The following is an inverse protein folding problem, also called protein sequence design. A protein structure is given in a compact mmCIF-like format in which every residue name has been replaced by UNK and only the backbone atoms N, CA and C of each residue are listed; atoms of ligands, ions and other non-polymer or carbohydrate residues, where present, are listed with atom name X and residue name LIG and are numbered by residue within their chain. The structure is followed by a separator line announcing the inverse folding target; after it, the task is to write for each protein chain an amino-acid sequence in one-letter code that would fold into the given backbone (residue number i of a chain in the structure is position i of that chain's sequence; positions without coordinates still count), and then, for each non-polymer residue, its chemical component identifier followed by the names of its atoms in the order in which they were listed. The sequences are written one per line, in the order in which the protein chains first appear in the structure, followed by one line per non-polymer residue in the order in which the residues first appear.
data_IF_642410731835
#
_entry.id   IF_642410731835
#
_cell.length_a   1.000
_cell.length_b   1.000
_cell.length_c   1.000
_cell.angle_alpha   90.00
_cell.angle_beta   90.00
_cell.angle_gamma   90.00
#
_symmetry.space_group_name_H-M   'P 1'
#
loop_
_entity.id
_entity.type
_entity.pdbx_description
1 polymer ?
#
# COMPACT_ATOMS: atom_id res chain seq x y z
N UNK A 1 -2.07 7.22 32.38
CA UNK A 1 -0.86 6.34 31.30
C UNK A 1 0.06 7.15 31.31
N UNK A 2 1.47 7.67 32.36
CA UNK A 2 2.17 8.43 31.82
C UNK A 2 2.73 8.57 30.74
N UNK A 3 2.81 9.61 29.90
CA UNK A 3 3.40 9.80 28.40
C UNK A 3 4.99 10.00 28.63
N UNK A 4 5.53 8.82 28.41
CA UNK A 4 7.00 8.83 27.77
C UNK A 4 7.10 9.22 26.15
N UNK A 5 7.31 10.03 26.09
CA UNK A 5 7.43 10.15 24.53
C UNK A 5 8.90 10.05 24.13
N UNK A 6 9.15 8.61 23.87
CA UNK A 6 10.17 7.94 23.56
C UNK A 6 10.27 8.10 21.88
N UNK A 7 10.67 8.55 21.06
CA UNK A 7 10.79 8.92 19.81
C UNK A 7 11.11 7.25 18.82
N UNK A 8 10.23 7.01 18.86
CA UNK A 8 10.22 5.65 17.96
C UNK A 8 11.22 5.71 17.13
N UNK A 9 12.86 4.91 17.05
CA UNK A 9 13.19 4.63 15.98
C UNK A 9 12.61 3.59 15.20
N UNK A 10 12.12 3.79 13.55
CA UNK A 10 11.85 2.82 13.31
C UNK A 10 12.56 2.86 11.37
N UNK A 11 13.17 1.79 11.03
CA UNK A 11 13.52 1.65 9.57
C UNK A 11 12.18 2.06 8.57
N UNK A 12 12.33 2.76 8.04
CA UNK A 12 11.04 2.25 6.21
C UNK A 12 12.11 1.35 5.37
N UNK A 13 11.16 0.50 5.09
CA UNK A 13 11.57 -0.18 4.02
C UNK A 13 10.44 0.18 2.58
N UNK A 14 10.58 -0.27 1.56
CA UNK A 14 9.73 -0.09 0.41
C UNK A 14 9.90 -1.36 -0.51
N UNK A 15 8.77 -1.75 -1.25
CA UNK A 15 8.85 -2.74 -2.24
C UNK A 15 7.91 -2.34 -3.17
N UNK A 16 7.98 -2.60 -4.13
CA UNK A 16 7.40 -2.56 -5.70
C UNK A 16 6.73 -3.90 -5.98
N UNK A 17 5.36 -3.90 -6.02
CA UNK A 17 4.64 -4.82 -6.80
C UNK A 17 4.64 -4.64 -7.92
N UNK A 18 4.76 -5.74 -8.94
CA UNK A 18 4.87 -6.31 -10.36
C UNK A 18 3.42 -5.66 -11.07
N UNK A 19 3.30 -4.95 -11.66
CA UNK A 19 2.15 -4.30 -12.63
C UNK A 19 1.79 -5.65 -13.07
N UNK A 20 0.72 -6.17 -12.54
CA UNK A 20 0.34 -7.31 -13.81
C UNK A 20 -0.16 -6.91 -15.22
N UNK A 21 0.23 -7.45 -15.69
CA UNK A 21 -0.32 -7.43 -17.54
C UNK A 21 -2.07 -7.43 -17.22
N UNK A 22 -1.97 -6.02 -17.74
CA UNK A 22 -3.80 -5.55 -17.49
C UNK A 22 -4.42 -6.63 -16.27
N UNK A 23 -4.48 -6.22 -14.90
CA UNK A 23 -5.40 -6.73 -13.81
C UNK A 23 -7.20 -6.58 -14.43
N UNK A 24 -7.58 -7.10 -14.46
CA UNK A 24 -9.24 -7.54 -15.14
C UNK A 24 -9.69 -6.80 -14.21
N UNK A 25 -10.74 -5.93 -14.46
CA UNK A 25 -11.78 -5.28 -13.38
C UNK A 25 -12.36 -6.57 -12.47
N UNK A 26 -12.11 -6.14 -10.99
CA UNK A 26 -12.46 -6.88 -10.01
C UNK A 26 -11.78 -7.71 -9.73
N UNK A 27 -10.23 -7.62 -10.00
CA UNK A 27 -9.51 -8.59 -9.73
C UNK A 27 -8.52 -7.86 -8.78
N UNK A 28 -8.44 -8.91 -7.56
CA UNK A 28 -7.69 -8.67 -6.59
C UNK A 28 -6.05 -9.32 -6.63
N UNK A 29 -5.09 -8.19 -5.55
CA UNK A 29 -4.35 -9.12 -5.20
C UNK A 29 -3.95 -8.68 -3.71
N UNK A 30 -3.79 -10.11 -2.89
CA UNK A 30 -3.41 -10.52 -1.73
C UNK A 30 -2.65 -10.17 -1.16
N UNK A 31 -1.76 -10.06 -0.21
CA UNK A 31 -0.31 -9.70 0.63
C UNK A 31 -0.30 -9.72 2.08
N UNK A 32 0.43 -10.41 2.62
CA UNK A 32 1.11 -10.04 3.71
C UNK A 32 2.41 -9.55 4.04
N UNK A 33 2.62 -9.01 5.03
CA UNK A 33 4.14 -8.13 5.71
C UNK A 33 5.33 -9.17 6.33
N UNK A 34 5.74 -9.83 5.75
CA UNK A 34 7.23 -11.09 7.00
C UNK A 34 8.11 -10.27 7.31
N UNK A 35 8.33 -10.25 8.20
CA UNK A 35 10.00 -9.76 9.00
C UNK A 35 10.53 -10.51 9.84
N UNK A 36 11.16 -10.78 8.83
CA UNK A 36 12.73 -11.99 9.63
C UNK A 36 14.06 -11.09 10.37
N UNK A 37 13.65 -11.04 11.49
CA UNK A 37 15.32 -10.61 12.44
C UNK A 37 15.74 -11.93 13.34
N UNK A 38 17.03 -11.77 13.29
CA UNK A 38 17.54 -12.74 14.87
C UNK A 38 17.32 -13.91 14.69
N UNK A 39 16.50 -14.25 13.34
CA UNK A 39 15.84 -15.97 13.87
C UNK A 39 14.61 -15.86 14.13
N UNK A 40 14.10 -14.93 14.31
CA UNK A 40 12.69 -14.73 14.61
C UNK A 40 11.72 -14.78 13.44
N UNK A 41 10.45 -14.91 13.29
CA UNK A 41 9.46 -14.22 12.45
C UNK A 41 8.58 -13.20 12.14
N UNK A 42 8.04 -12.65 12.21
CA UNK A 42 6.91 -11.48 12.90
C UNK A 42 5.98 -10.94 11.08
N UNK A 43 4.68 -11.58 11.62
CA UNK A 43 3.84 -11.50 10.42
C UNK A 43 2.86 -10.40 10.78
N UNK A 44 3.09 -9.55 9.80
CA UNK A 44 1.87 -8.50 9.82
C UNK A 44 0.50 -9.03 8.06
N UNK A 45 -0.32 -9.75 8.82
CA UNK A 45 -1.38 -10.18 7.88
C UNK A 45 -2.78 -9.69 8.26
N UNK A 46 -2.82 -8.70 8.71
CA UNK A 46 -3.48 -7.36 8.82
C UNK A 46 -4.75 -8.27 9.62
N UNK A 47 -4.79 -8.80 10.90
CA UNK A 47 -5.38 -9.77 11.89
C UNK A 47 -6.20 -10.88 11.21
N UNK A 48 -5.53 -11.39 10.22
CA UNK A 48 -6.07 -12.27 9.05
C UNK A 48 -6.87 -11.94 7.84
N UNK A 49 -6.82 -10.83 7.74
CA UNK A 49 -7.25 -10.26 6.73
C UNK A 49 -6.74 -10.12 4.98
N UNK A 50 -5.40 -10.37 5.20
CA UNK A 50 -4.18 -9.79 4.44
C UNK A 50 -4.33 -8.26 4.45
N UNK A 51 -3.27 -7.74 3.75
CA UNK A 51 -3.73 -6.46 2.56
C UNK A 51 -4.30 -6.58 1.09
N UNK A 52 -5.04 -6.02 0.50
CA UNK A 52 -5.87 -5.87 -0.83
C UNK A 52 -5.87 -4.83 -1.58
N UNK A 53 -5.36 -4.89 -2.60
CA UNK A 53 -5.54 -3.94 -3.39
C UNK A 53 -6.18 -4.69 -4.81
N UNK A 54 -7.36 -4.35 -4.92
CA UNK A 54 -8.53 -4.61 -6.11
C UNK A 54 -8.12 -3.67 -7.17
N UNK A 55 -8.10 -3.99 -8.19
CA UNK A 55 -8.45 -3.47 -9.61
C UNK A 55 -9.78 -3.21 -10.02
N UNK A 56 -9.99 -1.55 -9.90
CA UNK A 56 -11.06 -1.05 -10.21
C UNK A 56 -10.35 -0.39 -11.38
N UNK A 57 -12.27 -0.49 -12.42
CA UNK A 57 -11.91 0.19 -13.24
C UNK A 57 -13.07 1.87 -13.39
N UNK A 58 -11.85 2.43 -12.66
CA UNK A 58 -11.72 4.03 -12.62
C UNK A 58 -12.34 4.78 -14.04
N UNK A 59 -13.23 4.30 -14.51
CA UNK A 59 -13.51 5.84 -15.28
C UNK A 59 -13.40 6.51 -14.05
N UNK A 60 -12.29 7.41 -13.98
CA UNK A 60 -12.13 8.87 -13.74
C UNK A 60 -12.74 9.40 -14.01
N UNK A 61 -14.08 9.78 -13.95
CA UNK A 61 -15.01 11.45 -13.97
C UNK A 61 -14.29 12.39 -13.10
N UNK A 62 -12.75 12.96 -13.77
CA UNK A 62 -11.87 13.83 -13.38
C UNK A 62 -12.76 14.86 -12.16
N UNK A 63 -12.91 14.78 -11.11
CA UNK A 63 -13.04 15.39 -10.44
C UNK A 63 -12.84 17.00 -10.85
N UNK A 64 -14.10 17.86 -10.90
CA UNK A 64 -13.52 19.26 -11.24
C UNK A 64 -12.27 19.97 -10.70
N UNK A 65 -12.30 19.26 -9.72
CA UNK A 65 -10.82 19.94 -8.74
C UNK A 65 -9.66 19.62 -9.26
N UNK A 66 -9.94 18.52 -10.17
CA UNK A 66 -8.16 17.93 -10.11
C UNK A 66 -7.30 18.58 -11.73
N UNK A 67 -8.41 18.87 -12.30
CA UNK A 67 -7.68 19.92 -13.58
C UNK A 67 -7.15 20.81 -13.29
N UNK A 68 -6.88 21.34 -12.05
CA UNK A 68 -5.44 22.09 -11.33
C UNK A 68 -4.10 21.35 -11.64
N UNK A 69 -3.91 20.31 -11.34
CA UNK A 69 -3.41 19.32 -10.33
C UNK A 69 -2.48 18.70 -11.35
N UNK A 70 -2.88 18.44 -12.52
CA UNK A 70 -2.32 17.51 -13.79
C UNK A 70 -1.25 18.50 -14.42
N UNK A 71 0.12 18.56 -13.89
CA UNK A 71 1.37 19.04 -14.91
C UNK A 71 1.57 18.44 -15.89
N UNK A 72 0.55 19.18 -16.80
CA UNK A 72 1.25 18.71 -18.25
C UNK A 72 2.50 18.98 -19.05
N UNK A 73 3.55 18.52 -18.81
CA UNK A 73 4.51 18.40 -19.85
C UNK A 73 4.15 18.53 -21.14
N UNK A 74 4.49 19.71 -22.27
CA UNK A 74 5.05 19.51 -23.25
C UNK A 74 6.41 19.77 -23.37
#
# INVERSE_FOLDING_TARGET
WEGGGGEFSCDTFRFHLPVLPIPQPGSSLEFAIQYNVCGAEYWDNNDGNNYKLICQNYKLTVPKECEDCMLHFT
#
